data_IF_150481941087
#
_entry.id   IF_150481941087
#
_cell.length_a   1.000
_cell.length_b   1.000
_cell.length_c   1.000
_cell.angle_alpha   90.00
_cell.angle_beta   90.00
_cell.angle_gamma   90.00
#
_symmetry.space_group_name_H-M   'P 1'
#
loop_
_entity.id
_entity.type
_entity.pdbx_description
1 polymer ?
#
# COMPACT_ATOMS: atom_id res chain seq x y z
N UNK A 1 1.39 -3.80 -9.66
CA UNK A 1 0.43 -3.79 -8.16
C UNK A 1 0.44 -2.30 -7.60
N UNK A 2 -0.12 -1.75 -7.25
CA UNK A 2 0.06 -0.27 -7.16
C UNK A 2 0.78 -0.61 -5.51
N UNK A 3 -0.28 -1.42 -4.53
CA UNK A 3 1.16 -1.20 -3.29
C UNK A 3 2.48 -1.78 -3.27
N UNK A 4 2.90 -3.14 -4.14
CA UNK A 4 4.50 -2.87 -4.20
C UNK A 4 5.15 -1.38 -4.95
N UNK A 5 4.41 -0.65 -5.43
CA UNK A 5 4.85 0.54 -5.96
C UNK A 5 5.31 1.47 -4.61
N UNK A 6 3.73 1.74 -4.34
CA UNK A 6 3.57 2.54 -2.83
C UNK A 6 4.81 2.03 -2.00
N UNK A 7 5.23 0.82 -1.86
CA UNK A 7 5.85 0.41 -0.62
C UNK A 7 7.36 0.58 -1.31
N UNK A 8 7.92 0.72 -2.26
CA UNK A 8 9.06 1.16 -2.59
C UNK A 8 9.51 2.65 -1.91
N UNK A 9 8.50 3.41 -2.73
CA UNK A 9 8.31 4.86 -2.18
C UNK A 9 8.14 5.16 -0.86
N UNK A 10 7.23 4.35 -0.13
CA UNK A 10 7.39 4.18 1.62
C UNK A 10 8.88 3.96 2.03
N UNK A 11 9.56 3.22 1.55
CA UNK A 11 11.44 2.40 1.97
C UNK A 11 11.58 3.67 2.10
N UNK A 12 12.26 4.53 0.08
CA UNK A 12 12.67 5.65 -0.32
C UNK A 12 12.43 6.69 0.89
N UNK A 13 11.55 7.11 1.13
CA UNK A 13 11.24 8.15 2.25
C UNK A 13 11.31 8.15 3.47
N UNK A 14 11.54 6.82 3.95
CA UNK A 14 11.91 6.32 5.00
C UNK A 14 13.44 6.46 5.80
N UNK A 15 14.00 5.95 4.26
CA UNK A 15 15.61 6.47 4.04
C UNK A 15 16.02 7.97 4.83
N UNK A 16 15.58 8.00 3.40
CA UNK A 16 15.01 10.14 3.40
C UNK A 16 14.99 10.72 4.49
N UNK A 17 14.23 10.04 5.13
CA UNK A 17 13.71 10.97 6.78
C UNK A 17 14.79 9.94 7.50
N UNK A 18 15.40 9.00 7.45
CA UNK A 18 16.72 8.79 8.58
C UNK A 18 17.77 9.36 8.15
N UNK A 19 18.37 9.86 6.95
CA UNK A 19 19.39 11.11 7.10
C UNK A 19 19.26 12.15 7.50
N UNK A 20 17.95 12.89 7.90
CA UNK A 20 17.66 14.10 8.28
C UNK A 20 17.36 13.43 9.55
N UNK A 21 17.65 13.05 10.42
CA UNK A 21 17.83 12.54 11.77
C UNK A 21 16.37 12.17 12.13
N UNK A 22 15.56 11.85 11.44
CA UNK A 22 14.11 11.67 11.60
C UNK A 22 13.80 9.78 11.54
N UNK A 23 14.05 9.53 11.84
CA UNK A 23 13.97 7.57 11.49
C UNK A 23 12.58 7.04 12.32
N UNK A 24 11.72 6.61 11.28
CA UNK A 24 10.56 6.20 11.89
C UNK A 24 10.94 4.96 12.27
N UNK A 25 9.61 4.79 13.51
CA UNK A 25 10.17 4.17 14.87
C UNK A 25 9.02 2.96 14.75
N UNK A 26 7.94 3.30 13.79
CA UNK A 26 6.96 2.07 13.70
C UNK A 26 6.67 1.99 12.04
N UNK A 27 6.14 1.56 10.91
CA UNK A 27 5.54 0.54 10.11
C UNK A 27 4.89 1.76 9.59
N UNK A 28 5.12 2.10 8.11
CA UNK A 28 4.26 2.50 7.47
C UNK A 28 3.14 2.10 6.58
N UNK A 29 1.67 2.05 7.79
CA UNK A 29 0.65 1.76 6.88
C UNK A 29 0.43 2.33 5.59
N UNK A 30 0.32 0.73 4.64
CA UNK A 30 0.00 0.98 3.03
C UNK A 30 -1.58 0.57 3.21
N UNK A 31 -2.40 1.44 2.77
CA UNK A 31 -4.11 1.17 2.54
C UNK A 31 -4.23 0.28 1.15
N UNK A 32 -5.07 -0.67 1.00
CA UNK A 32 -4.78 -1.75 -0.38
C UNK A 32 -6.26 -2.50 -0.14
N UNK A 33 -6.90 -2.23 -1.58
CA UNK A 33 -8.53 -3.09 -1.37
C UNK A 33 -8.13 -4.27 -2.02
N UNK A 34 -6.97 -4.38 -2.44
CA UNK A 34 -6.67 -6.09 -2.67
C UNK A 34 -6.05 -6.99 -1.96
N UNK A 35 -7.61 -7.38 -1.08
CA UNK A 35 -7.08 -8.62 -0.27
C UNK A 35 -6.12 -9.70 -0.12
N UNK A 36 -6.08 -9.92 -1.91
CA UNK A 36 -4.55 -11.28 -1.72
C UNK A 36 -3.42 -10.20 -1.78
N UNK A 37 -3.33 -9.00 -1.38
CA UNK A 37 -2.10 -8.55 -1.28
C UNK A 37 -1.51 -8.39 0.17
N UNK A 38 -2.79 -8.19 1.16
CA UNK A 38 -3.25 -7.96 2.04
C UNK A 38 -2.50 -9.77 2.97
N UNK A 39 -3.63 -10.94 2.44
CA UNK A 39 -3.00 -11.37 3.29
C UNK A 39 -1.81 -12.42 2.76
N UNK A 40 -1.36 -12.23 1.67
CA UNK A 40 -0.11 -12.88 1.27
C UNK A 40 1.02 -12.00 1.79
N UNK A 41 0.95 -10.98 2.05
CA UNK A 41 2.01 -10.20 3.11
C UNK A 41 2.10 -11.06 4.44
N UNK A 42 1.01 -11.06 4.81
CA UNK A 42 0.77 -11.90 6.45
C UNK A 42 1.37 -13.25 6.32
N UNK A 43 0.69 -14.06 5.70
CA UNK A 43 0.89 -15.91 5.42
C UNK A 43 1.59 -16.50 4.44
N UNK A 44 3.12 -16.79 4.65
CA UNK A 44 3.46 -18.05 3.64
C UNK A 44 3.01 -19.04 3.22
N UNK A 45 1.49 -19.05 3.61
CA UNK A 45 1.05 -20.34 2.80
C UNK A 45 0.16 -20.41 1.67
N UNK A 46 -0.45 -19.30 1.36
CA UNK A 46 -0.68 -18.71 -0.29
C UNK A 46 0.01 -18.92 -1.13
N UNK A 47 0.40 -19.95 -1.52
CA UNK A 47 1.47 -20.04 -2.75
C UNK A 47 0.22 -19.91 -4.35
N UNK A 48 0.30 -19.44 -4.83
CA UNK A 48 -0.37 -19.03 -6.00
C UNK A 48 0.58 -18.82 -7.18
N UNK A 49 0.74 -19.50 -8.00
CA UNK A 49 1.52 -20.15 -8.72
C UNK A 49 1.49 -19.32 -10.12
N UNK A 50 2.28 -17.73 -10.14
CA UNK A 50 2.66 -17.00 -11.09
C UNK A 50 3.85 -16.23 -10.79
N UNK A 51 5.05 -16.44 -11.82
CA UNK A 51 6.33 -15.83 -10.94
C UNK A 51 6.19 -14.61 -11.03
N UNK A 52 5.89 -13.54 -11.93
CA UNK A 52 5.92 -12.31 -11.79
C UNK A 52 4.85 -11.75 -10.67
N UNK A 53 3.87 -12.23 -9.75
CA UNK A 53 3.18 -11.97 -9.13
C UNK A 53 4.47 -12.46 -7.62
N UNK A 54 4.88 -13.25 -7.71
CA UNK A 54 5.90 -14.38 -6.56
C UNK A 54 6.61 -13.23 -6.27
N UNK A 55 7.93 -12.16 -6.97
CA UNK A 55 8.47 -11.54 -6.74
C UNK A 55 7.82 -10.29 -6.16
N UNK A 56 6.86 -9.70 -6.83
CA UNK A 56 6.57 -8.43 -5.77
C UNK A 56 5.95 -8.31 -4.89
N UNK A 57 5.03 -9.99 -4.74
CA UNK A 57 4.45 -10.64 -3.16
C UNK A 57 5.95 -10.48 -1.93
N UNK A 58 7.08 -11.21 -2.58
CA UNK A 58 7.99 -11.68 -1.49
C UNK A 58 8.52 -10.10 -1.20
N UNK A 59 8.69 -9.43 -2.33
CA UNK A 59 9.35 -8.01 -1.81
C UNK A 59 8.37 -7.81 -0.58
N UNK A 60 6.93 -7.05 -0.83
CA UNK A 60 6.45 -6.32 0.13
C UNK A 60 5.90 -7.52 1.50
N UNK A 61 6.22 -9.04 0.95
CA UNK A 61 6.31 -9.67 2.74
C UNK A 61 7.45 -9.61 3.44
N UNK A 62 8.71 -9.36 2.79
CA UNK A 62 10.17 -8.75 3.25
C UNK A 62 10.37 -7.57 4.00
N UNK A 63 9.44 -6.69 3.40
CA UNK A 63 9.67 -5.04 4.01
C UNK A 63 8.62 -5.35 4.80
N UNK A 64 7.41 -6.32 5.14
CA UNK A 64 6.69 -6.26 6.07
C UNK A 64 7.17 -6.76 7.50
N UNK A 65 7.83 -7.88 7.24
CA UNK A 65 8.55 -8.64 8.43
C UNK A 65 9.29 -8.21 8.83
N UNK A 66 10.40 -6.73 8.16
CA UNK A 66 11.33 -5.88 8.70
C UNK A 66 11.01 -5.33 9.38
N UNK A 67 9.89 -4.87 9.64
CA UNK A 67 8.93 -3.90 10.03
C UNK A 67 8.89 -2.22 9.41
N UNK A 68 9.01 -2.14 7.97
CA UNK A 68 9.69 -0.85 7.48
C UNK A 68 7.88 -0.60 6.82
N UNK A 69 7.19 -1.46 6.62
CA UNK A 69 5.56 -1.50 5.85
C UNK A 69 4.85 -2.05 6.71
N UNK A 70 3.00 -1.60 6.86
CA UNK A 70 2.28 -2.64 7.03
C UNK A 70 1.50 -2.49 6.24
N UNK A 71 0.65 -3.73 5.75
CA UNK A 71 -1.01 -3.68 4.77
C UNK A 71 -1.42 -3.83 5.33
N UNK A 72 -2.83 -3.09 5.33
CA UNK A 72 -3.92 -2.84 5.80
C UNK A 72 -5.34 -2.91 4.65
N UNK A 73 -6.15 -3.98 4.76
CA UNK A 73 -7.35 -3.87 4.02
C UNK A 73 -8.44 -2.59 3.66
N UNK A 74 -8.43 -2.01 2.78
CA UNK A 74 -9.35 -0.88 2.73
C UNK A 74 -10.51 -0.86 2.18
N UNK A 75 -11.94 -1.65 2.08
CA UNK A 75 -13.22 -0.95 0.77
C UNK A 75 -12.49 -0.16 -0.27
N UNK A 76 -12.48 -0.70 -1.69
CA UNK A 76 -12.06 0.30 -2.55
C UNK A 76 -13.70 0.79 -3.02
N UNK A 77 -14.58 1.16 -2.32
CA UNK A 77 -15.62 2.62 -2.41
C UNK A 77 -15.05 3.43 -1.40
N UNK A 78 -14.10 3.28 -0.64
CA UNK A 78 -13.21 4.26 0.50
C UNK A 78 -11.93 4.35 0.02
N UNK A 79 -11.61 3.85 -0.88
CA UNK A 79 -9.83 3.93 -1.29
C UNK A 79 -9.76 5.02 -1.99
N UNK A 80 -9.33 6.43 -1.79
CA UNK A 80 -9.08 7.56 -2.08
C UNK A 80 -8.05 7.67 -3.09
N UNK A 81 -7.16 6.54 -2.88
CA UNK A 81 -6.31 6.35 -4.13
C UNK A 81 -7.20 6.75 -5.66
N UNK A 82 -8.18 5.56 -5.51
CA UNK A 82 -8.80 5.45 -6.46
C UNK A 82 -9.01 6.58 -7.36
N UNK A 83 -9.30 8.10 -6.78
CA UNK A 83 -9.54 9.12 -7.54
C UNK A 83 -8.47 9.52 -8.71
N UNK A 84 -7.29 9.06 -8.57
CA UNK A 84 -5.82 9.32 -8.79
C UNK A 84 -5.41 8.61 -9.95
N UNK A 85 -6.07 7.14 -9.93
CA UNK A 85 -6.17 5.70 -10.50
C UNK A 85 -7.15 5.41 -11.11
N UNK A 86 -8.46 6.10 -11.24
CA UNK A 86 -9.51 5.54 -11.90
C UNK A 86 -10.65 5.95 -12.33
N UNK A 87 -11.03 6.11 -13.39
CA UNK A 87 -12.69 7.13 -13.86
C UNK A 87 -13.71 6.64 -13.02
N UNK A 88 -13.68 7.20 -12.30
CA UNK A 88 -14.99 7.35 -10.96
C UNK A 88 -16.25 7.62 -11.30
N UNK A 89 -17.61 7.45 -11.09
CA UNK A 89 -18.67 8.07 -11.40
C UNK A 89 -18.29 9.02 -10.71
N UNK A 90 -19.19 10.13 -11.14
CA UNK A 90 -19.30 11.68 -10.52
C UNK A 90 -19.70 11.45 -8.73
N UNK A 91 -20.84 10.70 -8.73
CA UNK A 91 -21.05 10.70 -7.00
C UNK A 91 -19.93 9.88 -6.27
N UNK A 92 -19.27 9.02 -6.45
CA UNK A 92 -18.28 8.08 -5.89
C UNK A 92 -16.72 8.98 -5.77
N UNK A 93 -16.73 9.92 -7.30
CA UNK A 93 -15.64 11.41 -7.08
C UNK A 93 -16.03 11.98 -5.85
N UNK A 94 -17.12 12.81 -6.30
CA UNK A 94 -17.40 13.77 -5.24
C UNK A 94 -17.40 13.01 -4.18
N UNK A 95 -17.75 12.21 -3.31
CA UNK A 95 -17.40 11.88 -2.03
C UNK A 95 -16.34 11.13 -1.65
N UNK A 96 -15.17 10.73 -2.26
CA UNK A 96 -13.59 11.15 -1.55
C UNK A 96 -13.06 12.17 -1.92
N UNK A 97 -13.62 12.77 -3.25
CA UNK A 97 -13.04 13.84 -2.81
C UNK A 97 -13.22 15.06 -1.57
N UNK A 98 -14.32 15.23 -1.15
CA UNK A 98 -14.53 15.37 0.23
C UNK A 98 -13.50 14.93 1.21
N UNK A 99 -13.14 13.76 1.40
CA UNK A 99 -12.12 13.15 2.25
C UNK A 99 -10.97 13.50 1.80
N UNK A 100 -10.23 14.21 0.73
CA UNK A 100 -8.94 14.83 0.26
C UNK A 100 -8.01 16.17 1.32
N UNK A 101 -9.36 16.76 1.95
CA UNK A 101 -9.47 17.89 2.60
C UNK A 101 -8.53 18.87 2.02
N UNK A 102 -8.62 18.89 0.25
CA UNK A 102 -7.87 19.99 0.18
C UNK A 102 -9.70 21.07 -0.54
N UNK A 103 -8.94 22.44 0.15
CA UNK A 103 -9.60 23.37 0.46
C UNK A 103 -10.25 24.17 -1.31
#
# INVERSE_FOLDING_TARGET
MAAFDASKEAVFLRNLLSEVNFTPTQPTTILCDNNAAVIVSEDPLHHNRTKHFDIRYHYLRERVQANDISLAYINTKDNLADIFTKALPAQQFTRLWSFLGLV
#
